data_IF_419720252334
#
_entry.id   IF_419720252334
#
_cell.length_a   1.000
_cell.length_b   1.000
_cell.length_c   1.000
_cell.angle_alpha   90.00
_cell.angle_beta   90.00
_cell.angle_gamma   90.00
#
_symmetry.space_group_name_H-M   'P 1'
#
loop_
_entity.id
_entity.type
_entity.pdbx_description
1 polymer ?
#
# COMPACT_ATOMS: atom_id res chain seq x y z
N UNK A 1 30.79 -9.76 -15.62
CA UNK A 1 30.89 -8.83 -14.46
C UNK A 1 30.06 -7.68 -14.36
N UNK A 2 29.15 -7.59 -13.39
CA UNK A 2 28.04 -6.89 -12.91
C UNK A 2 28.82 -5.41 -12.12
N UNK A 3 28.92 -4.06 -12.52
CA UNK A 3 29.01 -3.27 -12.08
C UNK A 3 28.67 -3.11 -10.10
N UNK A 4 28.75 -2.94 -9.32
CA UNK A 4 28.66 -2.58 -7.84
C UNK A 4 27.88 -1.57 -7.38
N UNK A 5 28.07 -0.26 -8.88
CA UNK A 5 27.60 0.71 -8.34
C UNK A 5 25.78 1.10 -8.70
N UNK A 6 25.03 -0.10 -9.47
CA UNK A 6 23.65 -0.30 -9.68
C UNK A 6 22.97 -0.45 -8.43
N UNK A 7 23.49 -1.62 -7.74
CA UNK A 7 23.21 -2.01 -6.11
C UNK A 7 23.25 -0.92 -5.16
N UNK A 8 23.68 0.27 -5.23
CA UNK A 8 23.73 1.19 -4.07
C UNK A 8 22.60 2.17 -4.43
N UNK A 9 22.13 2.61 -5.83
CA UNK A 9 20.70 3.09 -5.90
C UNK A 9 19.61 2.33 -5.76
N UNK A 10 20.21 0.96 -4.95
CA UNK A 10 18.57 0.39 -4.53
C UNK A 10 18.56 0.22 -3.32
N UNK A 11 19.02 1.26 -2.24
CA UNK A 11 18.71 1.65 -0.98
C UNK A 11 18.72 3.14 -1.04
N UNK A 12 18.66 3.72 -1.82
CA UNK A 12 18.01 5.29 -2.00
C UNK A 12 17.09 5.26 -0.88
N UNK A 13 17.07 6.07 0.25
CA UNK A 13 16.25 5.92 0.85
C UNK A 13 14.82 7.25 0.04
N UNK A 14 13.84 6.83 0.06
CA UNK A 14 12.66 7.79 -0.30
C UNK A 14 12.75 9.10 0.53
N UNK A 15 13.21 9.80 1.51
CA UNK A 15 13.13 10.78 2.32
C UNK A 15 13.17 12.01 1.78
N UNK A 16 13.84 11.75 0.60
CA UNK A 16 13.91 13.81 0.14
C UNK A 16 12.54 13.93 -0.87
N UNK A 17 11.98 12.99 -1.45
CA UNK A 17 10.70 12.86 -2.13
C UNK A 17 9.51 13.08 -1.27
N UNK A 18 9.89 12.00 0.09
CA UNK A 18 8.71 12.16 1.38
C UNK A 18 8.07 13.46 1.40
N UNK A 19 9.26 14.57 2.07
CA UNK A 19 8.67 15.81 2.52
C UNK A 19 7.83 16.72 1.24
N UNK A 20 8.14 16.43 -0.30
CA UNK A 20 7.22 16.85 -1.15
C UNK A 20 6.02 16.53 -1.58
N UNK A 21 6.72 15.77 -1.05
CA UNK A 21 5.07 14.25 -1.73
C UNK A 21 4.09 14.57 -0.21
N UNK A 22 4.98 14.78 1.43
CA UNK A 22 3.63 15.33 2.18
C UNK A 22 2.59 16.64 2.13
N UNK A 23 3.54 17.37 1.59
CA UNK A 23 3.52 18.87 1.51
C UNK A 23 1.89 18.78 0.47
N UNK A 24 2.54 18.16 -0.73
CA UNK A 24 1.40 17.63 -1.89
C UNK A 24 -0.01 16.93 -1.24
N UNK A 25 -0.18 16.27 -0.64
CA UNK A 25 -1.18 15.30 0.21
C UNK A 25 -1.56 15.93 1.47
N UNK A 26 -0.97 16.94 2.18
CA UNK A 26 -1.91 17.78 3.32
C UNK A 26 -2.72 18.72 2.13
N UNK A 27 -2.50 19.37 0.82
CA UNK A 27 -3.34 19.89 0.45
C UNK A 27 -4.92 19.38 -0.74
N UNK A 28 -4.26 17.67 -0.73
CA UNK A 28 -4.46 17.03 -1.56
C UNK A 28 -6.57 16.84 -0.86
N UNK A 29 -7.76 16.68 -2.29
CA UNK A 29 -8.71 16.71 -1.63
C UNK A 29 -9.07 15.10 -1.04
N UNK A 30 -10.55 15.09 -0.36
CA UNK A 30 -11.02 13.54 0.27
C UNK A 30 -11.08 12.37 -1.30
N UNK A 31 -11.89 13.10 -2.24
CA UNK A 31 -11.67 12.30 -3.11
C UNK A 31 -10.60 12.04 -4.13
N UNK A 32 -9.34 12.66 -3.97
CA UNK A 32 -8.20 12.59 -5.05
C UNK A 32 -7.26 11.54 -3.46
N UNK A 33 -7.52 11.79 -2.60
CA UNK A 33 -6.79 10.69 -1.33
C UNK A 33 -7.41 9.17 -1.46
N UNK A 34 -9.13 8.93 -1.62
CA UNK A 34 -9.35 8.34 -1.94
C UNK A 34 -8.71 7.02 -3.00
N UNK A 35 -8.89 7.91 -4.25
CA UNK A 35 -8.74 7.12 -5.60
C UNK A 35 -6.82 6.65 -5.18
N UNK A 36 -6.16 7.97 -4.93
CA UNK A 36 -4.84 7.29 -4.97
C UNK A 36 -4.30 6.18 -3.69
N UNK A 37 -5.07 6.00 -2.75
CA UNK A 37 -4.77 4.94 -1.93
C UNK A 37 -5.76 3.81 -2.42
N UNK A 38 -6.65 3.63 -3.26
CA UNK A 38 -7.19 2.71 -4.12
C UNK A 38 -6.09 2.10 -5.24
N UNK A 39 -5.65 2.75 -5.94
CA UNK A 39 -4.93 2.46 -6.87
C UNK A 39 -3.42 2.09 -6.56
N UNK A 40 -2.96 2.66 -5.25
CA UNK A 40 -2.22 1.53 -4.81
C UNK A 40 -2.25 0.50 -4.12
N UNK A 41 -3.26 -0.12 -3.80
CA UNK A 41 -3.97 -1.23 -3.36
C UNK A 41 -4.51 -1.97 -4.53
N UNK A 42 -4.66 -1.57 -5.42
CA UNK A 42 -4.95 -2.38 -6.75
C UNK A 42 -3.77 -2.95 -7.66
N UNK A 43 -2.45 -2.01 -7.23
CA UNK A 43 -1.19 -2.41 -7.64
C UNK A 43 -0.44 -3.29 -6.89
N UNK A 44 -0.50 -3.24 -5.74
CA UNK A 44 -0.16 -3.72 -4.58
C UNK A 44 -0.64 -5.27 -4.69
N UNK A 45 -1.87 -5.63 -4.78
CA UNK A 45 -2.68 -6.49 -4.81
C UNK A 45 -1.90 -7.67 -5.82
N UNK A 46 -2.37 -7.33 -6.84
CA UNK A 46 -1.45 -7.94 -7.97
C UNK A 46 -0.03 -7.92 -8.10
N UNK A 47 0.70 -7.54 -7.24
CA UNK A 47 2.42 -7.44 -6.65
C UNK A 47 2.20 -8.49 -5.79
N UNK A 48 1.29 -8.48 -4.75
CA UNK A 48 1.29 -9.70 -4.10
C UNK A 48 0.85 -11.18 -4.78
N UNK A 49 -0.01 -11.45 -5.49
CA UNK A 49 -0.67 -12.30 -6.24
C UNK A 49 0.76 -12.96 -6.70
N UNK A 50 1.50 -12.24 -7.82
CA UNK A 50 2.35 -12.38 -7.71
C UNK A 50 3.91 -12.96 -7.11
N UNK A 51 4.15 -12.68 -6.14
CA UNK A 51 4.90 -13.30 -5.17
C UNK A 51 4.26 -14.72 -4.49
N UNK A 52 2.97 -14.68 -3.98
CA UNK A 52 2.15 -15.94 -3.97
C UNK A 52 2.11 -16.73 -5.26
N UNK A 53 2.14 -16.66 -6.33
CA UNK A 53 2.47 -17.82 -7.00
C UNK A 53 4.26 -17.84 -7.33
N UNK A 54 4.88 -16.90 -7.05
CA UNK A 54 6.24 -17.33 -7.14
C UNK A 54 6.86 -18.26 -6.10
N UNK A 55 6.13 -18.09 -4.89
CA UNK A 55 6.49 -18.67 -3.47
C UNK A 55 5.58 -20.54 -3.32
N UNK A 56 4.66 -20.35 -4.41
CA UNK A 56 3.55 -21.70 -4.62
C UNK A 56 4.26 -22.97 -4.95
N UNK A 57 5.25 -22.00 -6.62
CA UNK A 57 5.78 -22.43 -7.13
C UNK A 57 7.30 -23.40 -6.81
N UNK A 58 7.75 -23.00 -5.39
CA UNK A 58 8.93 -23.30 -4.99
C UNK A 58 8.85 -23.88 -3.84
N UNK A 59 7.96 -24.50 -3.48
CA UNK A 59 7.38 -25.35 -2.08
C UNK A 59 8.56 -26.39 -1.73
N UNK A 60 9.89 -26.08 -0.93
CA UNK A 60 10.75 -26.63 -0.45
C UNK A 60 10.60 -26.87 0.71
N UNK A 61 9.62 -26.88 1.44
CA UNK A 61 9.21 -27.32 3.24
C UNK A 61 9.73 -26.72 4.14
N UNK A 62 10.22 -25.45 4.02
CA UNK A 62 10.80 -24.43 4.99
C UNK A 62 10.46 -23.44 5.35
N UNK A 63 9.41 -22.68 4.48
CA UNK A 63 8.80 -21.43 4.19
C UNK A 63 7.44 -21.90 4.27
N UNK A 64 6.59 -22.56 5.15
CA UNK A 64 5.69 -23.05 5.00
C UNK A 64 4.42 -21.75 5.92
N UNK A 65 5.17 -20.96 6.60
CA UNK A 65 4.70 -20.29 7.79
C UNK A 65 4.71 -18.77 6.78
N UNK A 66 5.78 -17.96 5.78
CA UNK A 66 5.90 -16.90 4.94
C UNK A 66 5.06 -17.24 4.09
N UNK A 67 4.69 -18.39 3.56
CA UNK A 67 3.39 -18.35 2.50
C UNK A 67 2.09 -18.32 3.05
N UNK A 68 1.57 -19.09 4.40
CA UNK A 68 0.35 -18.50 4.98
C UNK A 68 0.25 -17.25 4.85
N UNK A 69 1.26 -16.29 5.89
CA UNK A 69 1.12 -15.19 5.72
C UNK A 69 0.58 -14.32 4.89
N UNK A 70 1.75 -14.46 3.88
CA UNK A 70 1.21 -13.77 2.50
C UNK A 70 0.31 -13.86 1.43
N UNK A 71 -0.42 -15.05 2.07
CA UNK A 71 -1.80 -15.36 1.61
C UNK A 71 -3.19 -14.49 2.55
N UNK A 72 -2.77 -14.73 3.95
CA UNK A 72 -3.53 -13.84 4.94
C UNK A 72 -3.17 -12.35 4.25
N UNK A 73 -2.13 -11.66 4.16
CA UNK A 73 -2.45 -10.33 3.70
C UNK A 73 -2.72 -10.18 2.42
N UNK A 74 -2.78 -10.77 1.17
CA UNK A 74 -3.27 -11.02 0.05
C UNK A 74 -5.02 -10.74 0.37
N UNK A 75 -5.89 -11.23 1.44
CA UNK A 75 -7.25 -11.46 1.73
C UNK A 75 -7.18 -10.07 2.25
N UNK A 76 -6.26 -9.57 3.16
CA UNK A 76 -6.95 -8.55 3.86
C UNK A 76 -6.62 -7.43 2.80
N UNK A 77 -5.92 -7.62 1.91
CA UNK A 77 -5.29 -5.98 1.04
C UNK A 77 -6.41 -6.16 0.33
N UNK A 78 -7.00 -7.23 -0.93
CA UNK A 78 -8.37 -7.15 -1.05
C UNK A 78 -9.43 -6.98 -0.78
N UNK A 79 -9.75 -7.19 0.74
CA UNK A 79 -10.96 -6.60 1.44
C UNK A 79 -10.77 -5.25 1.67
N UNK A 80 -9.94 -4.75 2.04
CA UNK A 80 -9.72 -3.04 2.28
C UNK A 80 -9.56 -2.51 1.09
N UNK A 81 -9.16 -2.32 -0.27
CA UNK A 81 -9.37 -2.42 -1.89
C UNK A 81 -10.84 -2.32 -1.80
N UNK A 82 -11.17 -3.59 -1.27
CA UNK A 82 -13.12 -3.18 -1.49
C UNK A 82 -13.96 -2.56 -0.98
N UNK A 83 -13.58 -2.38 0.68
CA UNK A 83 -13.91 -1.04 1.31
C UNK A 83 -13.78 0.01 0.29
N UNK A 84 -12.54 0.45 0.29
CA UNK A 84 -12.06 1.74 0.11
C UNK A 84 -13.58 2.19 -1.63
N UNK A 85 -13.54 0.91 -2.21
CA UNK A 85 -14.13 1.36 -3.59
C UNK A 85 -15.65 1.37 -2.91
N UNK A 86 -16.23 0.65 -2.27
CA UNK A 86 -17.86 0.98 -1.73
C UNK A 86 -17.46 2.13 -1.31
N UNK A 87 -16.68 3.13 -0.62
CA UNK A 87 -16.43 4.16 -0.09
C UNK A 87 -16.91 5.63 -0.99
N UNK A 88 -15.86 4.79 -2.40
CA UNK A 88 -15.67 5.50 -3.65
C UNK A 88 -16.68 5.73 -4.40
N UNK A 89 -17.89 5.02 -4.30
CA UNK A 89 -19.23 4.57 -4.73
C UNK A 89 -19.96 5.64 -4.37
N UNK A 90 -19.84 5.37 -2.67
CA UNK A 90 -20.86 6.26 -2.26
C UNK A 90 -20.54 7.98 -1.98
N UNK A 91 -19.31 8.31 -2.65
CA UNK A 91 -18.99 9.81 -2.84
C UNK A 91 -19.28 10.16 -4.12
N UNK A 92 -19.81 8.89 -5.21
CA UNK A 92 -19.80 9.35 -6.48
C UNK A 92 -18.88 9.14 -7.31
N UNK A 93 -17.62 9.09 -6.90
CA UNK A 93 -16.66 8.46 -7.71
C UNK A 93 -16.31 7.61 -8.44
N UNK A 94 -16.11 7.84 -9.98
CA UNK A 94 -15.97 6.89 -11.01
C UNK A 94 -14.86 5.95 -10.99
N UNK A 95 -14.90 4.38 -10.19
CA UNK A 95 -13.51 4.02 -9.87
C UNK A 95 -13.34 3.25 -11.22
N UNK A 96 -12.54 3.17 -11.77
CA UNK A 96 -11.91 2.10 -12.32
C UNK A 96 -11.25 0.98 -12.12
N UNK A 97 -11.52 -0.30 -11.64
CA UNK A 97 -10.88 -1.50 -10.99
C UNK A 97 -10.41 -2.05 -11.74
N UNK A 98 -10.33 -2.22 -13.20
CA UNK A 98 -9.67 -2.58 -14.40
C UNK A 98 -7.83 -2.87 -13.94
N UNK A 99 -7.45 -3.81 -14.29
CA UNK A 99 -5.87 -3.61 -13.47
C UNK A 99 -5.29 -3.39 -15.01
N UNK A 100 -4.07 -2.31 -14.43
CA UNK A 100 -3.15 -1.80 -15.92
C UNK A 100 -2.36 -2.87 -16.13
N UNK A 101 -2.63 -3.56 -17.09
CA UNK A 101 -2.07 -4.75 -17.70
C UNK A 101 -0.51 -4.88 -18.33
N UNK A 102 0.23 -3.89 -17.95
CA UNK A 102 1.23 -3.73 -18.06
C UNK A 102 2.18 -4.41 -16.94
N UNK A 103 2.11 -5.95 -17.57
CA UNK A 103 2.96 -7.11 -16.21
C UNK A 103 4.10 -7.39 -17.23
N UNK A 104 5.04 -6.76 -16.81
CA UNK A 104 6.85 -7.34 -17.28
C UNK A 104 6.91 -8.52 -15.81
N UNK A 105 6.87 -9.82 -16.68
CA UNK A 105 6.81 -10.96 -16.42
C UNK A 105 8.49 -11.23 -15.83
N UNK A 106 8.87 -10.32 -14.86
CA UNK A 106 10.72 -10.47 -14.35
C UNK A 106 11.26 -12.37 -14.23
N UNK A 107 12.10 -12.01 -15.90
CA UNK A 107 13.13 -13.49 -15.64
C UNK A 107 14.27 -13.19 -14.55
N UNK A 108 14.12 -12.76 -13.34
CA UNK A 108 15.31 -12.43 -12.47
C UNK A 108 15.62 -13.62 -12.04
N UNK A 109 16.68 -13.58 -11.55
CA UNK A 109 17.07 -14.81 -10.45
C UNK A 109 16.62 -14.71 -8.69
N UNK A 110 16.66 -15.65 -8.23
CA UNK A 110 15.94 -16.01 -7.14
C UNK A 110 15.91 -15.00 -6.18
N UNK A 111 17.21 -14.14 -6.26
CA UNK A 111 17.58 -13.02 -5.43
C UNK A 111 16.64 -12.07 -5.95
N UNK A 112 16.63 -11.57 -7.07
CA UNK A 112 16.02 -10.18 -7.65
C UNK A 112 14.63 -10.77 -7.02
N UNK A 113 14.19 -11.53 -6.90
CA UNK A 113 12.71 -12.32 -6.48
C UNK A 113 12.48 -11.32 -5.36
N UNK A 114 13.39 -11.97 -4.25
CA UNK A 114 13.10 -11.74 -2.56
C UNK A 114 13.19 -10.26 -2.78
N UNK A 115 14.34 -9.26 -3.96
CA UNK A 115 14.63 -7.96 -3.75
C UNK A 115 12.86 -7.55 -3.62
N UNK A 116 12.36 -7.68 -4.68
CA UNK A 116 11.44 -7.23 -5.35
C UNK A 116 9.99 -7.57 -4.06
N UNK A 117 10.21 -8.85 -3.39
CA UNK A 117 9.16 -8.85 -2.91
C UNK A 117 9.19 -8.04 -1.39
N UNK A 118 10.79 -8.16 -1.02
CA UNK A 118 10.92 -6.55 0.43
C UNK A 118 10.58 -5.62 -0.06
N UNK A 119 10.91 -5.10 -1.31
CA UNK A 119 10.24 -3.74 -1.78
C UNK A 119 8.72 -3.72 -1.84
N UNK A 120 8.07 -4.45 -2.27
CA UNK A 120 6.41 -4.58 -2.09
C UNK A 120 6.10 -4.99 -0.69
N UNK A 121 6.38 -5.16 0.16
CA UNK A 121 6.18 -5.55 1.41
C UNK A 121 5.89 -3.93 2.24
N UNK A 122 7.37 -3.58 1.80
CA UNK A 122 7.69 -2.22 2.56
C UNK A 122 6.86 -0.86 1.74
N UNK A 123 6.60 -0.96 0.47
CA UNK A 123 5.50 -0.33 -0.01
C UNK A 123 4.55 -0.30 0.67
N UNK A 124 3.68 -1.53 0.86
CA UNK A 124 2.50 -1.83 1.47
C UNK A 124 2.71 -1.46 2.62
N UNK A 125 3.87 -1.24 3.71
CA UNK A 125 3.37 -0.82 5.47
C UNK A 125 3.41 0.65 4.80
N UNK A 126 3.67 1.61 3.89
CA UNK A 126 3.83 2.65 3.94
C UNK A 126 2.30 3.21 3.17
N UNK A 127 2.14 2.33 2.79
CA UNK A 127 0.18 2.86 1.93
C UNK A 127 -0.83 2.22 2.88
N UNK A 128 -0.22 1.63 4.07
CA UNK A 128 -1.29 1.10 5.06
C UNK A 128 -1.23 2.44 6.18
N UNK A 129 -0.15 2.25 6.69
CA UNK A 129 -0.04 4.27 7.78
C UNK A 129 -1.00 5.36 6.83
N UNK A 130 -0.46 5.49 5.33
CA UNK A 130 -0.94 6.36 4.66
C UNK A 130 -2.62 6.56 4.55
N UNK A 131 -3.27 5.38 4.44
CA UNK A 131 -4.53 5.12 4.25
C UNK A 131 -5.17 5.15 5.52
N UNK A 132 -4.96 4.63 6.77
CA UNK A 132 -4.79 5.23 8.08
C UNK A 132 -5.34 6.69 8.07
N UNK A 133 -4.68 7.44 7.96
CA UNK A 133 -4.31 8.91 7.77
C UNK A 133 -5.45 9.46 7.20
N UNK A 134 -5.52 8.82 6.06
CA UNK A 134 -6.61 9.21 4.66
C UNK A 134 -7.84 9.18 5.01
N UNK A 135 -8.44 7.41 5.87
CA UNK A 135 -9.47 7.33 6.45
C UNK A 135 -10.31 8.06 7.61
N UNK A 136 -8.89 8.02 8.93
CA UNK A 136 -9.32 8.95 9.95
C UNK A 136 -9.86 10.60 9.24
N UNK A 137 -9.02 11.47 8.53
CA UNK A 137 -9.47 12.66 7.98
C UNK A 137 -10.45 12.93 7.14
N UNK A 138 -11.40 11.37 6.38
CA UNK A 138 -12.41 11.21 5.32
C UNK A 138 -13.72 11.01 7.19
N UNK A 139 -13.85 10.47 8.42
CA UNK A 139 -14.51 10.17 8.97
C UNK A 139 -14.66 11.90 9.71
N UNK A 140 -13.84 12.75 9.60
CA UNK A 140 -13.90 14.35 10.67
C UNK A 140 -12.93 14.11 11.87
N UNK A 141 -12.16 12.78 12.14
CA UNK A 141 -11.30 12.93 12.96
C UNK A 141 -9.73 13.57 12.96
N UNK A 142 -10.12 14.91 13.42
CA UNK A 142 -9.38 15.69 13.82
C UNK A 142 -8.03 15.85 14.31
N UNK A 143 -7.87 14.68 15.73
CA UNK A 143 -7.36 14.36 16.26
C UNK A 143 -7.18 15.72 17.57
N UNK A 144 -8.53 16.06 17.70
CA UNK A 144 -8.75 16.77 18.58
C UNK A 144 -9.62 16.44 19.47
N UNK A 145 -8.88 15.94 20.67
CA UNK A 145 -10.48 15.84 21.98
C UNK A 145 -10.78 17.25 22.28
N UNK A 146 -12.05 17.27 22.11
CA UNK A 146 -12.92 18.23 22.38
C UNK A 146 -13.43 17.67 24.05
N UNK A 147 -12.01 18.16 24.94
CA UNK A 147 -12.37 18.50 26.27
C UNK A 147 -13.25 19.67 26.36
N UNK A 148 -14.54 19.18 25.99
CA UNK A 148 -15.80 20.19 26.33
C UNK A 148 -16.56 19.50 27.78
N UNK A 149 -15.73 20.21 28.92
CA UNK A 149 -16.08 20.23 29.81
C UNK A 149 -16.82 21.57 30.55
N UNK A 150 -18.12 21.79 29.90
CA UNK A 150 -19.04 22.84 30.12
C UNK A 150 -18.77 22.40 31.91
N UNK A 151 -18.16 23.38 32.24
CA UNK A 151 -18.72 23.45 33.71
C UNK A 151 -19.18 25.27 33.55
N UNK A 152 -20.43 24.64 33.89
CA UNK A 152 -22.10 25.44 33.95
C UNK A 152 -22.37 24.71 35.75
N UNK A 153 -22.12 25.95 36.76
CA UNK A 153 -23.13 25.84 37.88
C UNK A 153 -21.68 25.74 38.96
N UNK A 154 -21.74 26.15 39.98
CA UNK A 154 -22.23 27.05 40.82
C UNK A 154 -21.51 28.45 41.00
#
# INVERSE_FOLDING_TARGET
MLQGSDTLKLFDDPTDSASTDIEKWIHMAEDERLLLNLNAFLDLERKLERMVEQHSNRTYSTEDGLFGGLQDVLAQVAALKGQMAQIGVFMGLSIDTTPNTEDVKSKGDEFDEKVEGYRVLKELSFWIIRSVRDMRKLLGYNGVETENFSNHEI
#
